data_IF_481861503518
#
_entry.id   IF_481861503518
#
_cell.length_a   1.000
_cell.length_b   1.000
_cell.length_c   1.000
_cell.angle_alpha   90.00
_cell.angle_beta   90.00
_cell.angle_gamma   90.00
#
_symmetry.space_group_name_H-M   'P 1'
#
loop_
_entity.id
_entity.type
_entity.pdbx_description
1 polymer ?
#
# COMPACT_ATOMS: atom_id res chain seq x y z
N UNK A 1 -3.12 -33.15 20.51
CA UNK A 1 -3.66 -32.52 19.27
C UNK A 1 -5.60 -32.35 18.95
N UNK A 2 -5.61 -30.99 19.24
CA UNK A 2 -7.20 -30.73 18.47
C UNK A 2 -6.81 -29.11 18.80
N UNK A 3 -6.65 -28.83 17.25
CA UNK A 3 -6.11 -27.62 16.75
C UNK A 3 -7.51 -27.07 16.42
N UNK A 4 -8.11 -25.27 17.12
CA UNK A 4 -9.25 -25.06 17.22
C UNK A 4 -9.61 -25.02 16.04
N UNK A 5 -10.95 -25.18 15.04
CA UNK A 5 -11.81 -24.92 14.29
C UNK A 5 -12.06 -23.73 14.45
N UNK A 6 -12.48 -22.87 15.52
CA UNK A 6 -12.87 -21.44 15.56
C UNK A 6 -12.00 -20.36 15.85
N UNK A 7 -10.58 -20.42 15.01
CA UNK A 7 -10.33 -19.22 14.72
C UNK A 7 -10.24 -18.89 13.33
N UNK A 8 -10.61 -19.30 12.12
CA UNK A 8 -10.94 -19.59 11.02
C UNK A 8 -12.27 -19.13 10.18
N UNK A 9 -13.53 -18.74 11.32
CA UNK A 9 -14.68 -17.92 11.36
C UNK A 9 -14.30 -16.56 11.74
N UNK A 10 -13.47 -16.62 12.67
CA UNK A 10 -13.16 -15.41 13.56
C UNK A 10 -12.20 -14.72 13.02
N UNK A 11 -11.58 -15.08 11.76
CA UNK A 11 -10.68 -14.37 11.36
C UNK A 11 -11.43 -13.81 9.76
N UNK A 12 -12.41 -14.13 9.44
CA UNK A 12 -12.89 -13.69 8.11
C UNK A 12 -14.37 -12.99 8.63
N UNK A 13 -14.15 -12.96 10.06
CA UNK A 13 -16.00 -11.92 10.75
C UNK A 13 -14.66 -10.78 11.13
N UNK A 14 -13.47 -10.59 11.50
CA UNK A 14 -12.73 -9.38 11.63
C UNK A 14 -12.16 -9.23 10.48
N UNK A 15 -12.13 -9.61 9.09
CA UNK A 15 -11.97 -8.82 8.05
C UNK A 15 -13.69 -7.92 7.73
N UNK A 16 -14.88 -8.90 8.30
CA UNK A 16 -16.11 -7.72 7.59
C UNK A 16 -16.17 -6.82 9.25
N UNK A 17 -15.77 -7.23 10.08
CA UNK A 17 -15.72 -6.35 11.49
C UNK A 17 -15.08 -4.72 11.38
N UNK A 18 -13.88 -4.89 10.52
CA UNK A 18 -13.52 -3.44 10.76
C UNK A 18 -14.55 -2.02 10.33
N UNK A 19 -15.53 -2.97 9.41
CA UNK A 19 -16.66 -0.93 8.85
C UNK A 19 -17.48 -0.88 10.65
N UNK A 20 -16.16 0.07 10.85
CA UNK A 20 -16.97 0.56 12.05
C UNK A 20 -18.29 0.86 12.16
N UNK A 21 -19.44 1.17 13.04
CA UNK A 21 -20.42 1.61 12.95
C UNK A 21 -20.73 3.04 13.23
N UNK A 22 -19.49 3.49 12.84
CA UNK A 22 -19.13 5.18 12.97
C UNK A 22 -20.02 5.43 11.64
N UNK A 23 -19.76 4.41 10.51
CA UNK A 23 -20.25 5.04 9.45
C UNK A 23 -22.02 5.51 9.25
N UNK A 24 -22.71 4.07 10.43
CA UNK A 24 -24.07 4.71 10.42
C UNK A 24 -24.68 6.04 11.18
N UNK A 25 -23.73 6.82 11.48
CA UNK A 25 -24.33 8.47 12.21
C UNK A 25 -24.02 9.38 10.84
N UNK A 26 -22.80 8.84 9.91
CA UNK A 26 -22.11 10.26 8.50
C UNK A 26 -23.47 10.03 7.94
N UNK A 27 -24.70 11.24 7.89
CA UNK A 27 -25.39 11.75 6.97
C UNK A 27 -25.14 11.47 5.18
N UNK A 28 -25.83 10.88 3.81
CA UNK A 28 -25.81 10.99 3.26
C UNK A 28 -25.19 12.49 2.55
N UNK A 29 -24.01 12.30 2.10
CA UNK A 29 -24.04 13.62 1.41
C UNK A 29 -24.89 14.11 0.23
N UNK A 30 -25.67 14.92 0.22
CA UNK A 30 -26.22 15.20 -1.51
C UNK A 30 -24.69 15.84 -2.22
N UNK A 31 -23.91 16.45 -1.85
CA UNK A 31 -22.56 16.90 -2.69
C UNK A 31 -22.36 16.36 -3.74
N UNK A 32 -22.61 15.31 -4.82
CA UNK A 32 -22.05 14.32 -5.75
C UNK A 32 -22.40 15.82 -7.26
N UNK A 33 -23.70 16.22 -7.10
CA UNK A 33 -24.32 16.79 -8.34
C UNK A 33 -24.18 17.93 -8.14
N UNK A 34 -23.68 18.47 -7.45
CA UNK A 34 -23.43 20.19 -7.56
C UNK A 34 -22.23 20.92 -8.16
N UNK A 35 -20.93 20.23 -8.19
CA UNK A 35 -20.09 19.99 -9.28
C UNK A 35 -19.54 18.90 -9.87
N UNK A 36 -19.45 19.54 -11.23
CA UNK A 36 -19.00 17.99 -12.26
C UNK A 36 -17.54 18.12 -12.75
N UNK A 37 -17.26 17.11 -13.69
CA UNK A 37 -15.94 17.36 -14.15
C UNK A 37 -16.02 18.90 -15.22
N UNK A 38 -14.82 19.05 -15.32
CA UNK A 38 -14.49 20.88 -16.02
C UNK A 38 -15.37 20.95 -16.99
N UNK A 39 -15.37 19.87 -18.58
CA UNK A 39 -15.87 20.13 -19.45
C UNK A 39 -17.76 19.55 -19.00
N UNK A 40 -18.01 19.13 -18.31
CA UNK A 40 -19.04 18.56 -17.95
C UNK A 40 -20.05 19.84 -17.29
N UNK A 41 -19.23 20.18 -16.42
CA UNK A 41 -19.43 21.41 -15.57
C UNK A 41 -19.50 23.22 -16.30
N UNK A 42 -18.99 23.10 -17.22
CA UNK A 42 -18.75 23.96 -18.39
C UNK A 42 -20.01 24.07 -19.52
N UNK A 43 -20.02 22.74 -20.58
CA UNK A 43 -20.96 22.89 -21.02
C UNK A 43 -22.49 22.10 -20.96
N UNK A 44 -22.77 21.53 -19.98
CA UNK A 44 -23.51 20.16 -19.84
C UNK A 44 -24.95 20.82 -18.41
N UNK A 45 -23.72 21.39 -17.75
CA UNK A 45 -24.40 21.67 -16.36
C UNK A 45 -25.93 22.56 -16.40
N UNK A 46 -25.59 23.60 -17.15
CA UNK A 46 -26.75 24.11 -17.53
C UNK A 46 -27.90 23.28 -18.06
N UNK A 47 -27.82 22.95 -19.20
CA UNK A 47 -28.90 22.10 -20.03
C UNK A 47 -29.10 21.08 -18.70
N UNK A 48 -28.48 20.39 -18.08
CA UNK A 48 -29.20 19.34 -17.06
C UNK A 48 -30.23 20.22 -16.17
N UNK A 49 -29.57 21.75 -15.37
CA UNK A 49 -30.38 22.27 -14.22
C UNK A 49 -31.44 22.59 -14.94
N UNK A 50 -32.02 23.09 -16.52
CA UNK A 50 -33.24 23.46 -16.85
C UNK A 50 -33.38 22.30 -17.53
N UNK A 51 -33.34 21.03 -17.85
CA UNK A 51 -34.41 19.72 -18.04
C UNK A 51 -34.83 19.01 -16.96
N UNK A 52 -33.86 18.80 -15.80
CA UNK A 52 -34.36 18.02 -15.03
C UNK A 52 -34.42 18.87 -13.50
N UNK A 53 -34.68 20.20 -13.62
CA UNK A 53 -35.15 20.69 -12.56
C UNK A 53 -35.39 20.34 -11.25
N UNK A 54 -36.79 19.40 -11.46
CA UNK A 54 -37.23 19.26 -10.53
C UNK A 54 -37.13 17.86 -9.81
N UNK A 55 -35.83 17.25 -10.81
CA UNK A 55 -35.58 16.21 -10.25
C UNK A 55 -34.11 16.77 -9.14
N UNK A 56 -33.78 17.89 -9.68
CA UNK A 56 -32.68 18.25 -8.87
C UNK A 56 -33.03 18.88 -6.92
N UNK A 57 -34.51 19.26 -7.72
CA UNK A 57 -35.10 20.08 -6.50
C UNK A 57 -35.41 19.13 -5.32
N UNK A 58 -35.70 18.04 -5.94
CA UNK A 58 -36.33 16.76 -4.82
C UNK A 58 -35.14 16.19 -4.87
N UNK A 59 -34.07 15.81 -5.45
CA UNK A 59 -32.34 15.32 -4.66
C UNK A 59 -31.70 16.29 -3.84
N UNK A 60 -31.74 17.89 -3.66
CA UNK A 60 -31.30 18.46 -2.65
C UNK A 60 -32.18 18.38 -1.73
N UNK A 61 -33.91 18.38 -1.35
CA UNK A 61 -34.73 18.20 -0.79
C UNK A 61 -34.58 17.19 0.42
N UNK A 62 -33.96 18.09 1.47
CA UNK A 62 -33.69 16.95 2.73
C UNK A 62 -34.76 16.89 3.61
N UNK A 63 -35.93 17.37 3.40
CA UNK A 63 -37.30 17.31 4.38
C UNK A 63 -38.31 16.17 3.74
N UNK A 64 -37.84 15.17 2.46
CA UNK A 64 -38.64 14.52 1.93
C UNK A 64 -37.24 13.14 2.26
N UNK A 65 -38.68 11.96 2.54
CA UNK A 65 -38.06 10.91 3.10
C UNK A 65 -37.95 10.30 1.81
N UNK A 66 -36.18 9.72 1.87
CA UNK A 66 -35.81 9.37 0.47
C UNK A 66 -36.32 7.24 0.61
N UNK A 67 -37.34 6.93 0.06
CA UNK A 67 -37.37 5.63 0.06
C UNK A 67 -36.73 4.95 -1.36
N UNK A 68 -36.74 3.33 -0.96
CA UNK A 68 -36.05 3.00 -1.36
C UNK A 68 -34.63 3.02 -1.26
N UNK A 69 -34.02 2.63 0.26
CA UNK A 69 -32.93 2.98 0.79
C UNK A 69 -32.14 3.76 0.12
N UNK A 70 -32.49 5.02 0.50
CA UNK A 70 -32.04 6.24 0.35
C UNK A 70 -31.31 6.88 -1.15
N UNK A 71 -31.49 6.11 -2.55
CA UNK A 71 -31.30 6.24 -3.71
C UNK A 71 -32.15 6.44 -4.78
N UNK A 72 -33.31 6.76 -4.48
CA UNK A 72 -34.23 6.88 -4.97
C UNK A 72 -34.32 8.07 -5.90
N UNK A 73 -34.25 9.29 -5.16
CA UNK A 73 -34.12 10.60 -6.06
C UNK A 73 -32.74 10.77 -7.06
N UNK A 74 -31.81 10.23 -6.20
CA UNK A 74 -30.30 9.60 -6.90
C UNK A 74 -30.67 9.19 -8.86
N UNK A 75 -31.19 8.10 -7.97
CA UNK A 75 -31.34 7.36 -9.35
C UNK A 75 -32.37 8.10 -9.89
N UNK A 76 -33.29 8.48 -9.91
CA UNK A 76 -34.25 8.91 -10.99
C UNK A 76 -33.50 10.56 -11.59
N UNK A 77 -32.49 10.93 -10.75
CA UNK A 77 -31.58 12.63 -11.30
C UNK A 77 -30.77 12.12 -12.29
N UNK A 78 -30.28 10.65 -12.06
CA UNK A 78 -29.11 10.14 -13.02
C UNK A 78 -29.97 9.86 -14.41
N UNK A 79 -31.23 9.01 -14.21
CA UNK A 79 -31.84 8.85 -15.31
C UNK A 79 -32.67 10.04 -16.42
N UNK A 80 -32.49 11.20 -15.79
CA UNK A 80 -32.90 11.93 -16.51
C UNK A 80 -31.50 12.65 -17.08
N UNK A 81 -30.23 12.85 -16.47
CA UNK A 81 -29.39 13.69 -16.78
C UNK A 81 -28.77 12.93 -18.24
N UNK A 82 -29.12 10.99 -17.90
CA UNK A 82 -28.60 10.45 -18.75
C UNK A 82 -29.34 10.59 -19.78
N UNK A 83 -30.77 10.94 -20.12
CA UNK A 83 -31.37 11.01 -21.16
C UNK A 83 -31.64 12.42 -21.91
N UNK A 84 -30.81 13.25 -21.39
CA UNK A 84 -30.35 14.50 -22.20
C UNK A 84 -29.50 14.57 -22.69
N UNK A 85 -28.04 13.44 -22.20
CA UNK A 85 -27.12 13.63 -22.63
C UNK A 85 -26.29 13.54 -24.02
N UNK A 86 -27.46 12.49 -24.54
CA UNK A 86 -26.90 12.08 -26.02
C UNK A 86 -26.34 10.87 -26.44
N UNK A 87 -26.48 10.00 -27.01
CA UNK A 87 -26.08 8.58 -27.50
C UNK A 87 -24.57 8.71 -27.33
N UNK A 88 -24.34 9.52 -28.30
CA UNK A 88 -22.84 9.78 -28.67
C UNK A 88 -22.02 9.95 -27.47
N UNK A 89 -22.50 10.40 -26.55
CA UNK A 89 -21.88 10.88 -24.92
C UNK A 89 -21.92 9.83 -24.09
N UNK A 90 -23.22 9.42 -24.53
CA UNK A 90 -23.31 7.95 -23.90
C UNK A 90 -22.13 7.21 -23.82
N UNK A 91 -22.57 7.02 -25.32
CA UNK A 91 -20.59 6.22 -25.99
C UNK A 91 -19.38 6.56 -25.48
N UNK A 92 -19.18 7.46 -25.38
CA UNK A 92 -17.79 8.60 -24.91
C UNK A 92 -17.45 8.23 -23.92
N UNK A 93 -18.89 8.12 -22.65
CA UNK A 93 -18.85 7.49 -21.03
C UNK A 93 -18.33 6.46 -20.96
N UNK A 94 -19.19 5.31 -21.82
CA UNK A 94 -18.93 3.73 -22.07
C UNK A 94 -16.90 3.72 -21.93
N UNK A 95 -16.78 4.17 -23.31
CA UNK A 95 -15.05 3.97 -23.43
C UNK A 95 -14.11 4.37 -22.36
N UNK A 96 -14.81 5.81 -21.43
CA UNK A 96 -13.96 6.15 -20.24
C UNK A 96 -14.39 5.47 -19.49
N UNK A 97 -15.43 4.68 -18.55
CA UNK A 97 -15.52 3.85 -18.23
C UNK A 97 -14.36 2.67 -18.22
N UNK A 98 -14.99 2.11 -18.98
CA UNK A 98 -13.45 0.60 -19.90
C UNK A 98 -11.84 1.33 -19.20
N UNK A 99 -11.85 2.42 -19.48
CA UNK A 99 -10.22 3.01 -19.80
C UNK A 99 -9.95 2.94 -18.13
N UNK A 100 -11.12 3.72 -17.67
CA UNK A 100 -10.85 3.73 -15.98
C UNK A 100 -10.69 2.50 -15.11
N UNK A 101 -11.55 1.59 -15.67
CA UNK A 101 -11.76 -0.02 -15.03
C UNK A 101 -10.44 -0.74 -15.66
N UNK A 102 -9.83 -0.13 -16.39
CA UNK A 102 -8.67 -1.38 -16.91
C UNK A 102 -7.28 -0.29 -15.75
N UNK A 103 -7.89 0.65 -15.17
CA UNK A 103 -6.43 1.92 -14.27
C UNK A 103 -5.85 0.74 -13.37
N UNK A 104 -6.73 -0.09 -12.20
CA UNK A 104 -6.23 -0.86 -11.03
C UNK A 104 -5.50 -1.51 -11.24
N UNK A 105 -5.42 -2.50 -12.93
CA UNK A 105 -4.90 -3.70 -13.33
C UNK A 105 -3.65 -3.44 -14.20
N UNK A 106 -3.63 -2.15 -14.61
CA UNK A 106 -2.39 -1.43 -15.27
C UNK A 106 -1.59 -0.94 -14.55
N UNK A 107 -1.86 -0.05 -13.16
CA UNK A 107 -0.80 0.22 -12.46
C UNK A 107 -0.55 -0.81 -11.49
N UNK A 108 -0.70 -2.28 -11.52
CA UNK A 108 -0.08 -4.10 -10.69
C UNK A 108 0.90 -3.82 -11.88
N UNK A 109 0.96 -3.44 -12.72
CA UNK A 109 2.41 -3.65 -14.09
C UNK A 109 3.38 -2.86 -13.28
N UNK A 110 3.12 -1.51 -13.13
CA UNK A 110 4.27 -0.26 -13.10
C UNK A 110 4.45 -0.23 -11.44
N UNK A 111 3.47 -1.07 -10.61
CA UNK A 111 3.40 -1.14 -9.68
C UNK A 111 4.25 -1.94 -8.72
N UNK A 112 5.12 -1.97 -7.11
CA UNK A 112 6.23 -2.61 -6.59
C UNK A 112 4.88 -4.10 -5.89
N UNK A 113 5.84 -4.82 -5.93
CA UNK A 113 5.03 -6.20 -5.14
C UNK A 113 4.92 -5.61 -3.71
N UNK A 114 3.70 -6.57 -2.94
CA UNK A 114 3.54 -6.52 -1.99
C UNK A 114 4.92 -7.30 -0.86
N UNK A 115 5.61 -7.88 -1.56
CA UNK A 115 7.15 -8.79 -1.17
C UNK A 115 7.88 -7.51 -1.12
N UNK A 116 8.59 -6.74 -2.15
CA UNK A 116 9.21 -5.28 -2.31
C UNK A 116 8.99 -4.33 -1.29
N UNK A 117 7.47 -3.88 -1.34
CA UNK A 117 7.31 -2.94 -0.38
C UNK A 117 6.89 -3.71 1.51
N UNK A 118 6.73 -4.86 1.45
CA UNK A 118 7.07 -5.37 3.16
C UNK A 118 8.55 -5.71 3.67
N UNK A 119 9.74 -5.88 2.43
CA UNK A 119 11.00 -5.60 2.66
C UNK A 119 11.69 -4.21 3.16
N UNK A 120 10.99 -3.24 2.28
CA UNK A 120 11.10 -2.16 2.33
C UNK A 120 10.55 -1.97 4.08
N UNK A 121 9.24 -1.90 4.46
CA UNK A 121 8.99 -1.73 5.38
C UNK A 121 9.95 -2.05 6.89
N UNK A 122 10.70 -3.18 7.03
CA UNK A 122 11.60 -3.49 7.59
C UNK A 122 12.68 -2.25 8.14
N UNK A 123 13.08 -1.26 7.38
CA UNK A 123 13.82 -0.54 7.85
C UNK A 123 12.88 1.10 7.73
N UNK A 124 12.19 1.51 6.24
CA UNK A 124 11.43 2.68 6.67
C UNK A 124 10.18 2.69 6.16
N UNK A 125 8.68 2.19 7.38
CA UNK A 125 7.65 1.54 7.37
C UNK A 125 6.68 2.97 6.89
N UNK A 126 7.26 4.31 6.90
CA UNK A 126 6.28 5.24 6.50
C UNK A 126 6.33 5.52 5.29
N UNK A 127 7.84 5.66 4.72
CA UNK A 127 8.10 5.59 3.50
C UNK A 127 7.73 4.61 2.36
N UNK A 128 7.79 3.00 2.92
CA UNK A 128 6.84 1.83 2.15
C UNK A 128 5.53 2.08 2.11
N UNK A 129 4.93 2.75 3.35
CA UNK A 129 3.39 2.97 3.31
C UNK A 129 3.01 4.11 1.90
N UNK A 130 3.66 5.51 2.57
CA UNK A 130 3.54 6.19 1.16
C UNK A 130 3.53 6.05 -0.03
N UNK A 131 4.63 5.39 -0.61
CA UNK A 131 4.61 4.66 -1.89
C UNK A 131 3.47 3.38 -2.69
N UNK A 132 3.66 2.79 -1.49
CA UNK A 132 2.11 1.97 -1.48
C UNK A 132 0.83 2.51 -1.42
N UNK A 133 0.33 3.23 -0.88
CA UNK A 133 -0.51 4.65 -1.71
C UNK A 133 -0.64 4.67 -2.64
N UNK A 134 0.53 5.63 -3.33
CA UNK A 134 0.70 6.30 -4.12
C UNK A 134 0.59 5.50 -5.83
N UNK A 135 0.42 4.03 -5.49
CA UNK A 135 0.26 3.18 -6.44
C UNK A 135 -1.02 2.46 -6.53
N UNK A 136 -1.74 3.26 -5.73
CA UNK A 136 -3.63 2.65 -5.67
C UNK A 136 -3.62 1.30 -5.49
N UNK A 137 -2.89 0.18 -6.29
CA UNK A 137 -2.79 -1.38 -6.07
C UNK A 137 -1.94 -1.76 -5.77
N UNK A 138 -1.91 -3.14 -5.13
CA UNK A 138 -1.09 -3.81 -4.54
C UNK A 138 -0.54 -4.95 -5.54
N UNK A 139 0.52 -5.44 -5.85
CA UNK A 139 1.04 -5.86 -7.25
C UNK A 139 1.01 -7.60 -6.46
N UNK A 140 -0.13 -8.57 -6.38
CA UNK A 140 -0.05 -9.70 -6.24
C UNK A 140 0.73 -10.83 -6.22
N UNK A 141 1.78 -10.55 -7.28
CA UNK A 141 3.33 -11.52 -6.92
C UNK A 141 3.90 -12.36 -5.72
N UNK A 142 4.16 -13.52 -6.60
CA UNK A 142 4.51 -14.42 -5.06
C UNK A 142 5.88 -13.98 -3.76
N UNK A 143 5.19 -14.13 -2.94
CA UNK A 143 6.60 -14.07 -1.87
C UNK A 143 7.95 -14.97 -2.33
N UNK A 144 8.50 -13.93 -2.98
CA UNK A 144 10.00 -14.61 -2.79
C UNK A 144 11.21 -13.39 -2.59
N UNK A 145 11.11 -13.34 -0.99
CA UNK A 145 11.88 -12.05 -0.64
C UNK A 145 13.49 -12.60 -0.81
N UNK A 146 13.85 -13.80 -1.31
CA UNK A 146 15.39 -13.95 -1.26
C UNK A 146 15.78 -13.50 -2.75
N UNK A 147 15.13 -13.82 -3.66
CA UNK A 147 15.02 -13.46 -5.12
C UNK A 147 15.01 -12.23 -5.37
N UNK A 148 14.22 -11.44 -4.86
CA UNK A 148 13.77 -10.04 -5.01
C UNK A 148 15.39 -9.12 -4.42
N UNK A 149 16.20 -9.76 -3.28
CA UNK A 149 17.36 -9.22 -2.90
C UNK A 149 18.48 -9.57 -3.66
N UNK A 150 18.37 -10.56 -4.45
CA UNK A 150 19.39 -11.46 -5.24
C UNK A 150 19.40 -10.78 -6.20
N UNK A 151 18.45 -10.70 -7.01
CA UNK A 151 17.92 -9.82 -8.14
C UNK A 151 18.67 -8.39 -8.12
N UNK A 152 17.85 -7.38 -7.20
CA UNK A 152 18.37 -6.02 -6.64
C UNK A 152 20.17 -6.39 -6.67
N UNK A 153 20.41 -7.41 -5.95
CA UNK A 153 22.18 -6.79 -5.75
C UNK A 153 22.64 -7.30 -6.85
N UNK A 154 22.46 -8.42 -7.52
CA UNK A 154 23.01 -8.31 -9.09
C UNK A 154 23.03 -6.98 -10.00
N UNK A 155 21.52 -6.80 -10.43
CA UNK A 155 21.42 -5.59 -10.99
C UNK A 155 21.66 -3.90 -10.46
N UNK A 156 22.09 -4.38 -9.84
CA UNK A 156 22.75 -2.77 -9.03
C UNK A 156 23.98 -2.38 -9.36
N UNK A 157 24.59 -3.05 -10.34
CA UNK A 157 26.13 -2.22 -10.81
C UNK A 157 25.60 -0.59 -11.67
N UNK A 158 24.28 -0.58 -12.59
CA UNK A 158 24.32 0.34 -13.00
C UNK A 158 23.56 1.45 -12.07
N UNK A 159 22.74 1.09 -10.84
CA UNK A 159 21.58 2.36 -10.21
C UNK A 159 22.62 2.33 -9.05
N UNK A 160 23.67 2.37 -8.87
CA UNK A 160 24.94 2.29 -7.83
C UNK A 160 24.34 4.23 -7.24
N UNK A 161 24.64 4.33 -5.92
CA UNK A 161 24.62 5.73 -5.87
C UNK A 161 25.81 6.06 -6.49
N UNK A 162 25.75 7.23 -7.19
CA UNK A 162 26.65 8.09 -8.00
C UNK A 162 27.50 8.60 -7.01
N UNK A 163 28.41 8.18 -7.89
CA UNK A 163 30.13 7.74 -6.84
C UNK A 163 29.78 9.35 -5.82
N UNK A 164 29.39 10.41 -6.10
CA UNK A 164 29.02 11.72 -5.77
C UNK A 164 28.66 12.31 -4.72
N UNK A 165 27.41 11.01 -4.23
CA UNK A 165 26.12 10.77 -3.01
C UNK A 165 26.51 9.35 -2.02
N UNK A 166 27.97 8.79 -2.41
CA UNK A 166 28.64 8.01 -1.64
C UNK A 166 28.74 8.52 -0.04
N UNK A 167 28.01 8.68 0.60
CA UNK A 167 27.82 8.59 2.19
C UNK A 167 28.47 9.28 2.82
N UNK A 168 29.64 9.93 2.83
CA UNK A 168 30.71 10.78 3.41
C UNK A 168 29.97 12.26 4.19
N UNK A 169 28.82 12.98 2.94
CA UNK A 169 28.50 13.93 3.38
C UNK A 169 26.99 13.76 3.51
N UNK A 170 26.57 14.07 5.02
CA UNK A 170 25.64 14.34 5.66
C UNK A 170 24.46 14.99 4.86
N UNK A 171 24.75 15.76 4.41
CA UNK A 171 23.78 16.93 3.24
C UNK A 171 23.83 15.77 2.03
N UNK A 172 24.14 15.12 1.41
CA UNK A 172 23.87 13.88 0.46
C UNK A 172 22.62 12.79 1.03
N UNK A 173 22.97 12.77 2.46
CA UNK A 173 21.82 11.77 2.73
C UNK A 173 20.34 12.18 3.04
N UNK A 174 20.68 13.83 3.66
CA UNK A 174 19.47 14.61 4.06
C UNK A 174 18.73 15.10 2.55
N UNK A 175 19.49 15.42 1.37
CA UNK A 175 18.90 15.59 0.00
C UNK A 175 17.83 14.13 -0.48
N UNK A 176 19.32 13.45 -0.57
CA UNK A 176 17.93 12.14 -1.25
C UNK A 176 16.85 11.86 -0.71
N UNK A 177 16.91 11.62 0.99
CA UNK A 177 15.73 11.28 1.40
C UNK A 177 14.89 12.59 1.19
N UNK A 178 15.00 13.99 1.30
CA UNK A 178 13.98 14.71 1.02
C UNK A 178 13.27 14.40 -0.45
N UNK A 179 14.11 14.52 -1.57
CA UNK A 179 13.56 13.85 -3.11
C UNK A 179 12.63 12.81 -2.85
N UNK A 180 12.82 11.66 -1.64
CA UNK A 180 12.44 10.22 -1.66
C UNK A 180 10.85 10.23 -0.90
N UNK A 181 10.97 11.40 -0.09
CA UNK A 181 9.72 11.78 0.69
C UNK A 181 8.62 12.65 -0.22
N UNK A 182 9.39 13.62 -1.27
CA UNK A 182 8.92 14.77 -2.15
C UNK A 182 7.64 13.81 -3.07
N UNK A 183 8.69 12.83 -3.40
CA UNK A 183 7.88 11.89 -4.65
C UNK A 183 6.57 11.19 -3.80
N UNK A 184 7.07 10.68 -3.00
CA UNK A 184 6.64 9.76 -1.74
C UNK A 184 4.76 10.93 -1.64
N UNK A 185 5.36 11.51 -1.07
CA UNK A 185 4.04 12.62 -0.56
C UNK A 185 3.11 12.81 -1.84
N UNK A 186 3.78 13.32 -2.92
CA UNK A 186 3.37 14.05 -4.18
C UNK A 186 2.80 12.75 -4.41
N UNK A 187 3.03 11.62 -5.20
CA UNK A 187 1.99 10.07 -5.29
C UNK A 187 0.73 9.88 -4.93
N UNK A 188 1.08 10.28 -3.29
CA UNK A 188 0.22 9.79 -2.17
C UNK A 188 -0.90 10.63 -2.24
N UNK A 189 -0.69 12.37 -2.44
CA UNK A 189 -1.42 13.17 -2.20
C UNK A 189 -2.56 13.34 -3.86
N UNK A 190 -1.36 12.73 -4.88
CA UNK A 190 -2.35 12.66 -6.33
C UNK A 190 -3.55 11.58 -6.10
N UNK A 191 -3.08 10.36 -5.69
CA UNK A 191 -3.67 9.25 -5.53
C UNK A 191 -4.98 9.72 -4.89
N UNK A 192 -5.52 10.42 -3.30
CA UNK A 192 -6.32 10.66 -2.74
C UNK A 192 -6.86 12.19 -3.34
N UNK A 193 -6.19 12.80 -3.91
CA UNK A 193 -6.73 13.92 -4.36
C UNK A 193 -8.13 13.68 -5.98
N UNK A 194 -7.21 12.12 -6.46
CA UNK A 194 -8.17 11.97 -8.14
C UNK A 194 -9.07 11.28 -7.27
N UNK A 195 -8.85 10.75 -6.13
CA UNK A 195 -10.63 9.85 -5.76
C UNK A 195 -11.29 10.70 -4.64
N UNK A 196 -10.71 12.03 -4.44
CA UNK A 196 -11.91 12.93 -3.97
C UNK A 196 -12.60 13.61 -5.39
N UNK A 197 -12.09 13.78 -6.55
CA UNK A 197 -12.37 14.29 -7.79
C UNK A 197 -13.52 13.22 -7.91
N UNK A 198 -13.24 11.81 -8.37
CA UNK A 198 -13.93 10.64 -8.57
C UNK A 198 -15.22 10.58 -7.29
N UNK A 199 -15.26 10.82 -6.41
CA UNK A 199 -15.97 10.58 -5.25
C UNK A 199 -17.22 11.93 -5.11
N UNK A 200 -16.78 13.03 -5.49
CA UNK A 200 -17.12 14.25 -5.27
C UNK A 200 -17.42 15.33 -6.91
N UNK A 201 -16.95 14.58 -7.87
CA UNK A 201 -17.34 15.65 -9.00
C UNK A 201 -17.47 14.70 -10.09
N UNK A 202 -17.55 13.54 -9.98
CA UNK A 202 -18.15 12.60 -11.07
C UNK A 202 -19.47 11.06 -9.78
N UNK A 203 -20.03 10.65 -10.60
CA UNK A 203 -21.24 9.64 -9.90
C UNK A 203 -20.46 8.21 -10.09
N UNK A 204 -20.24 7.31 -9.31
CA UNK A 204 -20.22 6.17 -8.94
C UNK A 204 -21.44 5.26 -9.12
N UNK A 205 -21.66 4.62 -9.56
CA UNK A 205 -22.64 3.68 -10.28
C UNK A 205 -22.73 2.98 -9.55
N UNK A 206 -21.82 2.13 -8.92
CA UNK A 206 -21.58 0.64 -8.12
C UNK A 206 -22.26 0.67 -7.03
N UNK A 207 -22.14 2.12 -6.33
CA UNK A 207 -22.72 2.34 -4.64
C UNK A 207 -24.23 2.69 -4.89
N UNK A 208 -24.73 2.91 -6.23
CA UNK A 208 -25.86 3.57 -6.70
C UNK A 208 -26.67 2.27 -6.73
N UNK A 209 -26.27 0.93 -7.39
CA UNK A 209 -26.90 -0.27 -7.84
C UNK A 209 -26.80 -1.54 -6.78
N UNK A 210 -25.87 -1.35 -6.46
CA UNK A 210 -24.83 -2.35 -4.73
C UNK A 210 -25.31 -1.68 -3.79
N UNK A 211 -26.08 -0.94 -2.77
CA UNK A 211 -26.28 -0.55 -1.50
C UNK A 211 -25.61 -1.36 -0.48
N UNK A 212 -24.94 -0.94 0.38
CA UNK A 212 -24.28 -1.09 1.60
C UNK A 212 -24.76 -0.71 2.55
N UNK A 213 -25.88 -1.27 3.32
CA UNK A 213 -26.23 -0.51 4.37
C UNK A 213 -25.88 -0.14 5.53
N UNK A 214 -25.42 1.69 5.27
CA UNK A 214 -24.36 1.86 6.34
C UNK A 214 -23.57 2.32 6.18
N UNK A 215 -23.38 2.55 5.09
CA UNK A 215 -21.82 3.23 3.97
C UNK A 215 -22.07 4.08 3.43
N UNK A 216 -22.00 5.36 3.15
CA UNK A 216 -22.29 6.47 2.67
C UNK A 216 -21.42 6.01 1.37
N UNK A 217 -22.16 6.64 -0.34
CA UNK A 217 -21.35 6.25 -1.02
C UNK A 217 -19.97 6.71 -1.58
N UNK A 218 -20.01 7.99 -0.82
CA UNK A 218 -18.36 8.78 -0.98
C UNK A 218 -17.58 7.89 0.17
N UNK A 219 -17.70 6.98 0.89
CA UNK A 219 -17.07 6.36 1.63
C UNK A 219 -16.26 5.08 0.47
N UNK A 220 -17.09 4.48 -0.31
CA UNK A 220 -17.19 3.38 -0.90
C UNK A 220 -15.59 3.48 -1.69
N UNK A 221 -15.31 4.39 -1.94
CA UNK A 221 -13.89 4.88 -2.78
C UNK A 221 -12.66 4.97 -1.93
N UNK A 222 -12.81 5.30 -0.94
CA UNK A 222 -11.92 6.06 -0.27
C UNK A 222 -11.98 4.53 0.53
N UNK A 223 -12.59 4.30 1.18
CA UNK A 223 -12.84 2.85 2.03
C UNK A 223 -11.94 1.90 1.26
N UNK A 224 -12.38 1.44 -0.35
CA UNK A 224 -10.97 1.01 -1.25
C UNK A 224 -9.78 0.94 -0.79
N UNK A 225 -9.84 2.49 -1.42
CA UNK A 225 -8.10 2.86 -1.21
C UNK A 225 -7.84 2.57 0.19
N UNK A 226 -7.89 3.02 1.37
CA UNK A 226 -7.63 2.18 2.53
C UNK A 226 -7.23 0.85 2.73
N UNK A 227 -7.65 -0.03 2.03
CA UNK A 227 -8.04 -1.14 2.48
C UNK A 227 -6.48 -1.91 1.79
N UNK A 228 -5.65 -0.69 1.00
CA UNK A 228 -4.10 -1.00 1.00
C UNK A 228 -3.35 -1.00 2.12
N UNK A 229 -3.95 -0.42 2.98
CA UNK A 229 -2.71 -0.77 4.44
C UNK A 229 -3.09 -1.87 5.37
N UNK A 230 -4.36 -2.42 5.14
CA UNK A 230 -4.19 -3.56 6.26
C UNK A 230 -3.54 -4.65 4.64
N UNK A 231 -3.79 -4.66 3.56
CA UNK A 231 -2.85 -5.37 2.89
C UNK A 231 -1.29 -5.19 3.13
N UNK A 232 -0.80 -4.08 3.16
CA UNK A 232 0.88 -4.16 3.24
C UNK A 232 1.34 -4.69 4.64
N UNK A 233 0.19 -4.55 5.77
CA UNK A 233 0.29 -4.99 7.03
C UNK A 233 0.52 -6.38 6.97
N UNK A 234 -0.37 -7.07 6.15
CA UNK A 234 -0.90 -8.41 5.72
C UNK A 234 0.94 -8.79 5.28
N UNK A 235 0.82 -8.52 4.40
CA UNK A 235 2.33 -8.72 3.76
C UNK A 235 3.84 -8.37 4.91
N UNK A 236 3.55 -7.59 5.37
CA UNK A 236 4.69 -7.35 6.45
C UNK A 236 4.74 -8.51 7.23
N UNK A 237 3.83 -8.88 7.66
CA UNK A 237 3.12 -10.45 8.40
C UNK A 237 3.74 -11.19 7.84
N UNK A 238 3.39 -12.06 6.66
CA UNK A 238 4.35 -12.64 6.04
C UNK A 238 5.64 -12.61 5.95
N UNK A 239 6.35 -11.36 5.91
CA UNK A 239 7.56 -11.16 5.80
C UNK A 239 8.21 -11.33 6.86
N UNK A 240 7.82 -11.08 8.17
CA UNK A 240 8.13 -11.34 9.45
C UNK A 240 7.69 -12.79 10.49
N UNK A 241 7.04 -13.61 9.14
CA UNK A 241 6.96 -14.92 9.50
C UNK A 241 8.20 -15.76 8.66
N UNK A 242 8.55 -14.99 8.55
CA UNK A 242 9.44 -15.58 7.19
C UNK A 242 11.33 -15.56 7.78
N UNK A 243 11.18 -14.18 8.25
CA UNK A 243 12.55 -13.58 8.42
C UNK A 243 12.38 -13.02 10.07
N UNK A 244 13.36 -12.66 10.64
CA UNK A 244 13.66 -12.29 12.05
C UNK A 244 15.25 -11.01 11.76
N UNK A 245 15.10 -10.45 11.96
CA UNK A 245 16.70 -9.37 12.06
C UNK A 245 17.13 -9.67 13.39
N UNK A 246 18.56 -10.37 12.94
CA UNK A 246 19.59 -10.64 13.75
C UNK A 246 19.69 -9.03 14.36
N UNK A 247 19.38 -8.48 15.23
CA UNK A 247 20.31 -7.41 16.23
C UNK A 247 21.83 -7.73 16.74
N UNK A 248 22.72 -6.97 16.26
CA UNK A 248 23.74 -6.79 17.09
C UNK A 248 23.45 -6.08 18.18
N UNK A 249 24.00 -7.30 18.89
CA UNK A 249 23.54 -7.07 21.13
C UNK A 249 24.35 -5.35 21.44
N UNK A 250 23.40 -4.30 21.70
CA UNK A 250 23.88 -2.73 22.17
C UNK A 250 24.66 -2.97 22.68
N UNK A 251 26.52 -3.15 22.29
CA UNK A 251 27.42 -2.66 23.67
C UNK A 251 27.49 -1.58 24.78
N UNK A 252 26.98 -0.51 23.99
CA UNK A 252 26.75 0.63 25.02
C UNK A 252 25.93 1.34 24.76
N UNK A 253 25.29 2.33 26.00
CA UNK A 253 24.18 3.56 25.77
C UNK A 253 22.74 3.23 26.10
N UNK A 254 22.52 2.62 26.70
CA UNK A 254 21.08 2.55 26.85
C UNK A 254 19.90 4.03 27.01
N UNK A 255 20.48 5.25 26.96
CA UNK A 255 19.55 6.06 27.38
C UNK A 255 19.55 7.51 26.12
N UNK A 256 19.38 6.92 24.77
CA UNK A 256 18.91 7.81 23.27
C UNK A 256 17.58 7.56 23.33
N UNK A 257 16.91 8.35 23.26
CA UNK A 257 15.39 8.50 22.79
C UNK A 257 15.00 7.23 21.85
N UNK A 258 14.42 6.26 22.12
CA UNK A 258 13.85 5.50 20.69
C UNK A 258 13.27 6.00 19.88
N UNK A 259 12.37 7.18 20.16
CA UNK A 259 11.43 8.19 19.40
C UNK A 259 12.95 8.58 18.03
N UNK A 260 13.75 9.29 18.34
CA UNK A 260 15.12 9.91 17.86
C UNK A 260 15.82 8.99 17.27
N UNK A 261 15.93 7.37 17.76
CA UNK A 261 16.39 6.85 17.02
C UNK A 261 15.29 6.32 15.66
N UNK A 262 14.40 6.39 15.96
CA UNK A 262 13.46 5.33 14.57
C UNK A 262 13.20 6.67 13.80
N UNK A 263 13.25 8.10 14.12
CA UNK A 263 12.92 8.75 13.22
C UNK A 263 14.39 9.31 12.50
N UNK A 264 15.64 8.78 12.98
CA UNK A 264 16.72 8.80 12.14
C UNK A 264 16.78 8.09 10.94
N UNK A 265 16.36 6.43 11.98
CA UNK A 265 16.63 5.48 10.94
C UNK A 265 15.72 5.67 9.54
N UNK A 266 14.45 6.32 10.10
CA UNK A 266 13.51 6.32 8.82
C UNK A 266 14.27 7.48 8.02
N UNK A 267 14.73 8.29 8.50
CA UNK A 267 15.10 8.99 7.28
C UNK A 267 16.62 9.40 6.52
N UNK A 268 17.01 8.16 6.44
CA UNK A 268 18.26 7.63 6.40
C UNK A 268 18.33 6.53 5.31
N UNK A 269 18.84 6.98 4.16
CA UNK A 269 19.75 5.97 2.85
C UNK A 269 19.18 4.49 2.97
N UNK A 270 18.52 3.68 2.47
CA UNK A 270 19.24 1.96 2.67
C UNK A 270 20.43 2.14 2.55
N UNK A 271 21.26 2.45 1.27
CA UNK A 271 22.61 2.57 0.93
C UNK A 271 22.88 3.13 1.82
N UNK A 272 23.22 4.18 2.77
CA UNK A 272 23.65 5.02 4.03
C UNK A 272 23.44 4.40 5.29
N UNK A 273 22.18 3.26 5.58
CA UNK A 273 22.26 2.56 6.49
C UNK A 273 23.33 1.73 7.36
N UNK A 274 23.26 1.35 8.57
CA UNK A 274 23.91 0.18 8.88
C UNK A 274 23.31 -1.34 8.09
N UNK A 275 23.90 -2.30 7.91
CA UNK A 275 23.78 -3.55 7.50
C UNK A 275 22.84 -3.97 7.90
N UNK A 276 21.96 -4.90 7.34
CA UNK A 276 20.93 -5.45 7.86
C UNK A 276 20.75 -6.72 7.61
N UNK A 277 20.91 -7.55 8.67
CA UNK A 277 21.16 -8.99 8.63
C UNK A 277 19.73 -9.83 9.12
N UNK A 278 19.37 -10.79 8.26
CA UNK A 278 17.99 -11.25 7.83
C UNK A 278 18.39 -12.71 8.59
N UNK A 279 18.06 -13.54 8.96
CA UNK A 279 17.93 -14.89 9.82
C UNK A 279 17.01 -15.22 9.53
N UNK A 280 16.80 -16.58 8.71
CA UNK A 280 15.41 -17.14 8.17
C UNK A 280 14.98 -17.90 9.27
N UNK A 281 13.68 -18.14 9.46
CA UNK A 281 12.84 -18.34 10.58
C UNK A 281 12.46 -19.73 10.25
N UNK A 282 12.87 -20.89 10.91
CA UNK A 282 12.87 -22.10 11.20
C UNK A 282 11.38 -22.36 11.72
N UNK A 283 10.55 -23.39 11.15
CA UNK A 283 9.63 -23.63 11.25
C UNK A 283 8.33 -23.51 11.21
N UNK A 284 7.99 -22.29 10.67
CA UNK A 284 6.69 -21.41 10.12
C UNK A 284 6.47 -21.50 8.67
N UNK A 285 6.87 -21.89 8.17
CA UNK A 285 6.58 -22.25 6.55
C UNK A 285 5.29 -22.56 5.97
N UNK A 286 4.72 -23.42 6.48
CA UNK A 286 3.39 -23.58 6.05
C UNK A 286 2.74 -22.67 6.16
N UNK A 287 2.81 -21.84 7.48
CA UNK A 287 1.89 -20.47 7.87
C UNK A 287 2.16 -19.66 7.09
N UNK A 288 3.32 -19.16 6.61
CA UNK A 288 4.16 -18.22 5.75
C UNK A 288 3.51 -18.54 4.57
N UNK A 289 3.54 -19.55 3.93
CA UNK A 289 2.71 -20.03 2.38
C UNK A 289 1.19 -20.29 2.74
N UNK A 290 0.54 -20.15 3.65
CA UNK A 290 -1.11 -20.14 3.70
C UNK A 290 -1.52 -18.79 3.84
N UNK A 291 -0.43 -17.85 4.51
CA UNK A 291 -0.69 -16.21 4.53
C UNK A 291 -0.35 -16.01 3.42
N UNK A 292 0.91 -16.30 3.09
CA UNK A 292 1.48 -15.45 1.80
C UNK A 292 0.31 -15.76 0.07
N UNK A 293 -0.49 -17.34 0.32
CA UNK A 293 -1.56 -17.56 -0.66
C UNK A 293 -2.73 -16.31 -0.31
N UNK A 294 -3.27 -16.65 0.76
CA UNK A 294 -4.30 -15.42 1.29
C UNK A 294 -4.08 -14.00 0.85
N UNK A 295 -3.54 -14.02 1.43
CA UNK A 295 -2.80 -12.10 0.87
C UNK A 295 -2.92 -11.56 -0.39
N UNK A 296 -2.64 -12.76 -1.77
CA UNK A 296 -2.52 -12.61 -3.09
C UNK A 296 -3.84 -13.11 -3.56
N UNK A 297 -4.53 -13.52 -2.86
CA UNK A 297 -6.01 -13.97 -2.89
C UNK A 297 -6.62 -12.27 -2.82
N UNK A 298 -6.43 -12.35 -1.12
CA UNK A 298 -7.29 -10.77 -0.73
C UNK A 298 -6.72 -9.69 -1.91
N UNK A 299 -5.45 -9.62 -1.97
CA UNK A 299 -4.87 -8.63 -3.31
C UNK A 299 -5.70 -8.37 -4.66
N UNK A 300 -5.81 -9.38 -5.07
CA UNK A 300 -6.25 -10.06 -6.15
C UNK A 300 -8.12 -9.43 -6.39
N UNK A 301 -8.52 -9.83 -5.13
CA UNK A 301 -10.02 -8.97 -5.33
C UNK A 301 -10.03 -7.88 -4.68
N UNK A 302 -9.09 -7.65 -3.99
CA UNK A 302 -9.17 -5.90 -3.77
C UNK A 302 -8.73 -4.99 -5.66
N UNK A 303 -7.99 -5.80 -6.55
CA UNK A 303 -8.18 -5.20 -7.47
C UNK A 303 -9.12 -5.53 -8.24
N UNK A 304 -9.65 -6.23 -7.98
CA UNK A 304 -11.30 -6.76 -9.09
C UNK A 304 -12.54 -5.37 -8.34
N UNK A 305 -11.99 -5.97 -7.39
CA UNK A 305 -13.23 -4.56 -6.44
C UNK A 305 -13.06 -3.08 -6.95
N UNK A 306 -11.62 -2.52 -7.07
CA UNK A 306 -11.23 -1.41 -7.65
C UNK A 306 -11.97 -1.04 -9.54
N UNK A 307 -11.64 -2.42 -10.07
CA UNK A 307 -11.54 -1.81 -11.77
C UNK A 307 -13.38 -1.46 -11.58
N UNK A 308 -14.26 -2.39 -10.85
CA UNK A 308 -15.66 -2.23 -10.67
C UNK A 308 -16.37 -0.86 -10.00
N UNK A 309 -15.30 -0.83 -9.24
CA UNK A 309 -15.36 0.90 -7.99
C UNK A 309 -15.26 2.03 -9.09
N UNK A 310 -13.78 1.69 -9.77
CA UNK A 310 -13.37 3.09 -10.66
C UNK A 310 -14.34 2.86 -11.95
N UNK A 311 -14.22 1.93 -13.26
CA UNK A 311 -15.09 1.63 -14.35
C UNK A 311 -16.39 1.84 -13.81
N UNK A 312 -17.36 1.88 -12.40
CA UNK A 312 -18.58 2.09 -12.92
C UNK A 312 -18.76 3.95 -12.16
N UNK A 313 -17.60 4.57 -12.51
CA UNK A 313 -17.66 6.12 -12.31
C UNK A 313 -18.25 6.95 -13.73
N UNK A 314 -19.05 7.95 -13.47
CA UNK A 314 -19.86 7.74 -15.06
C UNK A 314 -20.08 9.72 -15.08
N UNK A 315 -20.52 10.31 -15.85
CA UNK A 315 -20.18 11.71 -16.27
C UNK A 315 -19.00 12.24 -16.24
N UNK A 316 -17.63 11.65 -16.73
CA UNK A 316 -16.34 11.95 -17.11
C UNK A 316 -15.77 12.05 -18.30
N UNK A 317 -16.10 13.10 -19.12
CA UNK A 317 -15.99 13.30 -20.47
C UNK A 317 -14.17 12.43 -20.86
N UNK A 318 -13.98 11.69 -21.76
CA UNK A 318 -12.90 11.24 -22.57
C UNK A 318 -11.44 12.20 -22.22
N UNK A 319 -12.22 13.45 -22.55
CA UNK A 319 -11.21 14.47 -22.52
C UNK A 319 -10.46 14.54 -21.06
N UNK A 320 -11.66 14.23 -20.24
CA UNK A 320 -11.19 14.69 -18.71
C UNK A 320 -10.70 13.89 -18.18
N UNK A 321 -10.88 12.28 -18.39
CA UNK A 321 -10.45 11.09 -17.89
C UNK A 321 -8.79 11.20 -18.17
N UNK A 322 -8.11 11.53 -19.37
CA UNK A 322 -7.25 11.26 -19.83
C UNK A 322 -5.73 11.80 -19.20
N UNK A 323 -5.85 12.80 -18.58
CA UNK A 323 -5.10 13.55 -17.71
C UNK A 323 -4.69 12.86 -16.22
N UNK A 324 -6.07 12.90 -15.58
CA UNK A 324 -6.02 11.60 -14.52
C UNK A 324 -5.16 10.86 -14.66
N UNK A 325 -5.62 9.72 -15.95
CA UNK A 325 -4.93 8.30 -16.41
C UNK A 325 -3.59 8.69 -16.39
N UNK A 326 -3.04 10.05 -16.86
CA UNK A 326 -1.91 9.71 -16.74
C UNK A 326 -1.01 10.44 -15.54
N UNK A 327 -1.49 11.01 -14.79
CA UNK A 327 -1.15 11.06 -13.47
C UNK A 327 -1.37 10.19 -12.39
N UNK A 328 -2.10 9.15 -12.60
CA UNK A 328 -1.83 7.75 -12.09
C UNK A 328 -0.91 7.28 -12.20
N UNK A 329 -0.43 7.42 -13.31
CA UNK A 329 0.72 6.45 -14.32
C UNK A 329 2.33 7.06 -14.31
N UNK A 330 1.87 8.24 -13.55
CA UNK A 330 3.19 8.77 -14.02
C UNK A 330 3.65 8.79 -12.45
N UNK A 331 2.54 9.21 -11.37
CA UNK A 331 2.56 8.75 -10.17
C UNK A 331 3.13 7.16 -9.63
N UNK A 332 2.58 6.41 -10.37
CA UNK A 332 3.36 4.75 -10.27
C UNK A 332 4.68 4.66 -10.80
N UNK A 333 5.03 5.38 -12.20
CA UNK A 333 6.33 5.40 -12.49
C UNK A 333 7.63 5.91 -11.26
N UNK A 334 7.18 7.11 -10.72
CA UNK A 334 7.77 7.70 -9.73
C UNK A 334 8.33 7.06 -8.54
N UNK A 335 7.17 6.42 -8.13
CA UNK A 335 7.20 5.72 -6.91
C UNK A 335 8.10 4.37 -7.18
N UNK A 336 7.88 3.59 -8.74
CA UNK A 336 8.34 2.72 -8.68
C UNK A 336 10.11 2.82 -8.85
N UNK A 337 10.35 4.23 -9.25
CA UNK A 337 11.37 4.39 -9.26
C UNK A 337 12.52 4.41 -8.11
N UNK A 338 11.89 5.33 -7.65
CA UNK A 338 12.16 5.56 -6.04
C UNK A 338 12.50 4.23 -4.92
N UNK A 339 11.16 2.90 -5.35
CA UNK A 339 11.60 1.71 -4.73
C UNK A 339 12.50 1.22 -5.05
N UNK A 340 12.72 0.95 -6.46
CA UNK A 340 13.57 0.05 -7.04
C UNK A 340 15.22 0.87 -6.60
N UNK A 341 15.53 2.11 -6.40
CA UNK A 341 16.52 3.04 -6.05
C UNK A 341 16.68 1.74 -4.37
N UNK A 342 15.69 2.37 -3.08
CA UNK A 342 15.64 1.72 -1.95
C UNK A 342 15.96 0.39 -1.91
N UNK A 343 15.54 -0.68 -2.74
CA UNK A 343 15.83 -1.96 -2.40
C UNK A 343 17.10 -2.40 -3.00
N UNK A 344 17.58 -2.14 -4.37
CA UNK A 344 19.21 -1.97 -4.70
C UNK A 344 20.21 -1.38 -3.47
N UNK A 345 19.91 -0.51 -3.22
CA UNK A 345 20.68 0.08 -1.74
C UNK A 345 20.46 -0.90 -0.52
N UNK A 346 19.47 -1.43 -0.24
CA UNK A 346 19.11 -2.29 1.04
C UNK A 346 19.82 -3.78 0.46
N UNK A 347 19.37 -4.36 -0.52
CA UNK A 347 20.30 -5.47 -1.66
C UNK A 347 21.77 -5.38 -1.12
N UNK A 348 22.38 -4.54 -1.45
CA UNK A 348 23.78 -4.42 -1.27
C UNK A 348 24.27 -4.63 0.30
N UNK A 349 23.30 -3.88 1.23
CA UNK A 349 23.48 -3.98 2.46
C UNK A 349 22.91 -5.04 3.21
N UNK A 350 22.41 -6.17 2.76
CA UNK A 350 21.79 -6.97 3.50
C UNK A 350 22.50 -8.16 3.38
N UNK A 351 22.88 -9.15 4.58
CA UNK A 351 23.51 -10.21 4.55
C UNK A 351 21.95 -11.44 4.87
N UNK A 352 22.47 -12.36 4.32
CA UNK A 352 21.30 -13.38 4.84
C UNK A 352 21.73 -14.50 5.33
N UNK A 353 21.98 -14.52 6.67
CA UNK A 353 22.71 -15.88 7.65
C UNK A 353 21.60 -17.16 7.40
N UNK A 354 22.22 -17.81 6.80
CA UNK A 354 22.03 -19.38 6.70
C UNK A 354 21.46 -19.82 8.04
N UNK A 355 20.33 -20.26 8.42
CA UNK A 355 19.78 -21.20 9.41
C UNK A 355 21.20 -21.96 10.40
N UNK A 356 21.62 -21.02 10.85
CA UNK A 356 22.83 -22.39 11.46
C UNK A 356 21.98 -23.05 11.96
N UNK A 357 22.38 -24.32 12.16
CA UNK A 357 21.47 -25.44 12.64
C UNK A 357 22.48 -25.32 13.57
N UNK A 358 21.57 -25.16 14.86
CA UNK A 358 21.59 -24.85 16.91
C UNK A 358 22.35 -26.86 16.66
N UNK A 359 23.85 -27.20 16.20
CA UNK A 359 24.05 -28.19 16.83
C UNK A 359 24.35 -28.28 17.99
N UNK A 360 24.52 -29.11 18.90
CA UNK A 360 24.45 -29.45 20.19
C UNK A 360 26.39 -28.90 20.24
N UNK A 361 27.02 -28.60 19.64
CA UNK A 361 28.30 -28.44 19.70
C UNK A 361 29.25 -26.94 20.34
N UNK A 362 27.95 -26.13 20.52
CA UNK A 362 28.57 -25.08 21.18
C UNK A 362 28.55 -25.05 22.54
N UNK A 363 28.01 -25.88 23.20
CA UNK A 363 27.63 -26.07 24.38
C UNK A 363 29.51 -26.63 25.19
N UNK A 364 30.03 -27.11 24.40
CA UNK A 364 31.57 -28.00 25.06
C UNK A 364 32.73 -26.90 24.88
N UNK A 365 32.41 -26.14 24.55
CA UNK A 365 34.16 -25.14 24.49
C UNK A 365 34.65 -24.38 25.30
N UNK A 366 33.50 -23.78 26.51
CA UNK A 366 33.50 -22.66 27.22
C UNK A 366 33.68 -23.41 28.17
N UNK A 367 34.52 -24.35 28.89
CA UNK A 367 34.64 -25.12 30.64
C UNK A 367 36.21 -25.50 29.99
N UNK A 368 37.30 -25.04 29.48
CA UNK A 368 38.59 -25.77 30.27
C UNK A 368 39.64 -25.34 29.29
N UNK A 369 40.30 -24.33 30.39
CA UNK A 369 41.95 -23.68 29.58
C UNK A 369 42.35 -23.41 31.02
N UNK A 370 42.35 -23.87 32.07
CA UNK A 370 42.95 -23.63 33.27
C UNK A 370 43.97 -24.51 32.86
N UNK A 371 45.51 -24.15 32.19
CA UNK A 371 46.44 -24.50 32.11
C UNK A 371 47.09 -25.40 33.25
N UNK A 372 47.83 -26.46 33.22
CA UNK A 372 48.47 -27.18 34.30
C UNK A 372 49.31 -26.50 34.91
N UNK A 373 49.98 -25.75 35.97
CA UNK A 373 51.01 -25.21 36.82
C UNK A 373 51.79 -26.53 37.00
N UNK A 374 52.73 -26.67 36.46
CA UNK A 374 53.70 -28.16 36.42
C UNK A 374 54.86 -27.71 37.19
N UNK A 375 54.79 -28.19 38.10
CA UNK A 375 55.53 -28.35 39.58
C UNK A 375 56.48 -29.21 38.93
N UNK A 376 58.17 -28.99 38.72
CA UNK A 376 59.33 -30.09 38.95
C UNK A 376 60.00 -29.67 40.14
N UNK A 377 59.91 -30.21 41.07
CA UNK A 377 60.77 -30.51 42.22
C UNK A 377 61.74 -31.61 42.04
N UNK A 378 63.29 -31.26 42.23
CA UNK A 378 63.99 -32.11 42.39
C UNK A 378 64.89 -33.28 41.79
N UNK A 379 66.11 -32.88 41.35
CA UNK A 379 66.98 -33.71 40.89
C UNK A 379 68.35 -33.19 41.99
N UNK A 380 68.80 -34.35 42.51
CA UNK A 380 70.06 -34.15 43.09
C UNK A 380 71.35 -33.86 42.44
N UNK A 381 73.09 -33.55 42.53
CA UNK A 381 74.08 -33.99 42.66
C UNK A 381 74.80 -33.10 42.57
N UNK A 382 76.17 -32.65 42.83
CA UNK A 382 76.86 -33.44 43.85
C UNK A 382 77.59 -32.60 44.93
#
# INVERSE_FOLDING_TARGET
MRLSNTLYPLLLAACSLHISPVTAALGRTRSQFKHFFPTVETYAKERFHKACSEQFANYFNESLPDPGQGHKYSGELMECILEEWGELNKANMAVTAILLALLPAGLVQFGPSMAEISILSTRRPFLATLLGFGLMSPNPAEFDFEGILEKAGKDSASLAPIKALDGRYFIAKVLVSLVEYVIAMGATANCFFQIYRFTYMAISLAPLVAYVPGVPEAATLFGWAFLNLPLYLLSFIVFALAFHRATPQPRFNKRRNRFIEFIIAELTPCGQGPALRLQRREGRETLQRLLGSLTRLVAGLHIIVGTTLIGSIVLIPLGDSLPVIYSFVFAAILTRAVLSYEISCLAKRTEIEPAERLGPDRLLHETHSLGPKQYEGLRQGD
#
